data_IF_794458613417
#
_entry.id   IF_794458613417
#
_cell.length_a   1.000
_cell.length_b   1.000
_cell.length_c   1.000
_cell.angle_alpha   90.00
_cell.angle_beta   90.00
_cell.angle_gamma   90.00
#
_symmetry.space_group_name_H-M   'P 1'
#
loop_
_entity.id
_entity.type
_entity.pdbx_description
1 polymer ?
#
# COMPACT_ATOMS: atom_id res chain seq x y z
N UNK A 1 -6.85 7.92 31.10
CA UNK A 1 -5.70 6.58 30.81
C UNK A 1 -6.35 5.19 31.80
N UNK A 2 -5.54 4.18 31.01
CA UNK A 2 -5.99 3.34 31.06
C UNK A 2 -5.65 2.48 33.00
N UNK A 3 -6.39 2.15 33.68
CA UNK A 3 -6.40 1.40 34.84
C UNK A 3 -5.43 0.73 35.35
N UNK A 4 -5.68 -0.35 34.01
CA UNK A 4 -5.19 -1.56 34.30
C UNK A 4 -4.13 -1.58 33.57
N UNK A 5 -2.84 -2.59 34.14
CA UNK A 5 -1.41 -2.75 33.84
C UNK A 5 -1.65 -3.18 32.32
N UNK A 6 -2.49 -3.73 31.98
CA UNK A 6 -2.67 -4.84 30.71
C UNK A 6 -2.56 -3.76 29.69
N UNK A 7 -3.85 -2.88 30.27
CA UNK A 7 -4.54 -1.83 29.06
C UNK A 7 -3.16 -0.80 29.14
N UNK A 8 -2.51 0.09 30.05
CA UNK A 8 -1.31 0.73 29.90
C UNK A 8 -0.84 -0.07 28.81
N UNK A 9 0.10 -0.95 28.77
CA UNK A 9 0.78 -1.70 28.03
C UNK A 9 0.17 -1.73 26.64
N UNK A 10 -1.30 -2.52 26.54
CA UNK A 10 -1.54 -2.61 25.01
C UNK A 10 -1.95 -0.60 24.42
N UNK A 11 -1.66 0.22 25.13
CA UNK A 11 -1.94 1.63 24.75
C UNK A 11 -0.48 1.72 24.16
N UNK A 12 0.49 1.43 24.46
CA UNK A 12 2.00 1.85 23.70
C UNK A 12 1.68 0.71 22.88
N UNK A 13 1.59 -0.61 22.78
CA UNK A 13 1.97 -1.78 22.02
C UNK A 13 1.00 -0.92 20.56
N UNK A 14 0.11 -0.32 21.00
CA UNK A 14 -0.96 -0.16 20.01
C UNK A 14 -0.54 1.17 19.08
N UNK A 15 0.19 2.01 20.20
CA UNK A 15 1.00 2.85 19.70
C UNK A 15 2.21 3.22 18.01
N UNK A 16 2.82 1.72 18.75
CA UNK A 16 3.79 1.97 18.04
C UNK A 16 3.37 1.43 16.51
N UNK A 17 2.41 0.22 16.99
CA UNK A 17 1.87 -0.62 15.47
C UNK A 17 1.20 0.24 14.60
N UNK A 18 0.23 1.18 14.87
CA UNK A 18 0.34 2.37 14.25
C UNK A 18 0.75 3.16 13.55
N UNK A 19 1.88 3.43 13.95
CA UNK A 19 2.86 4.80 13.43
C UNK A 19 3.71 3.44 12.27
N UNK A 20 3.76 2.43 12.70
CA UNK A 20 4.43 1.21 11.86
C UNK A 20 3.17 1.18 10.23
N UNK A 21 2.38 0.87 10.12
CA UNK A 21 1.08 0.83 9.71
C UNK A 21 0.93 1.66 8.59
N UNK A 22 0.96 3.02 9.64
CA UNK A 22 0.63 4.25 8.39
C UNK A 22 1.93 4.45 7.87
N UNK A 23 3.14 4.79 8.10
CA UNK A 23 4.16 4.46 7.11
C UNK A 23 3.79 3.39 5.44
N UNK A 24 3.40 2.07 6.14
CA UNK A 24 3.45 1.48 4.90
C UNK A 24 1.83 1.61 4.27
N UNK A 25 0.71 1.98 4.65
CA UNK A 25 -0.22 2.59 4.16
C UNK A 25 0.21 3.64 3.18
N UNK A 26 1.30 4.82 3.14
CA UNK A 26 1.51 5.85 2.83
C UNK A 26 2.36 5.34 1.51
N UNK A 27 3.14 4.75 1.87
CA UNK A 27 3.83 4.37 0.88
C UNK A 27 3.27 3.18 -0.25
N UNK A 28 2.37 2.53 -0.30
CA UNK A 28 0.78 2.12 -0.82
C UNK A 28 0.60 3.11 -1.71
N UNK A 29 0.33 4.19 -1.08
CA UNK A 29 -1.02 5.05 -1.42
C UNK A 29 0.30 5.90 -2.60
N UNK A 30 1.17 6.06 -2.03
CA UNK A 30 2.21 6.87 -3.35
C UNK A 30 2.70 6.01 -4.40
N UNK A 31 3.12 5.11 -3.86
CA UNK A 31 3.10 4.47 -5.35
C UNK A 31 1.98 4.17 -6.28
N UNK A 32 0.68 3.85 -5.93
CA UNK A 32 -0.24 4.08 -6.09
C UNK A 32 -0.30 5.26 -7.16
N UNK A 33 -0.25 6.59 -6.75
CA UNK A 33 -0.25 7.45 -7.04
C UNK A 33 1.00 7.65 -8.54
N UNK A 34 1.83 7.51 -8.21
CA UNK A 34 2.93 7.50 -9.03
C UNK A 34 2.97 6.82 -10.11
N UNK A 35 2.08 5.57 -10.08
CA UNK A 35 1.91 5.07 -11.44
C UNK A 35 0.45 5.93 -11.73
N UNK A 36 -0.11 6.39 -11.18
CA UNK A 36 -1.38 7.34 -12.05
C UNK A 36 -0.81 8.18 -12.80
N UNK A 37 0.10 8.96 -12.44
CA UNK A 37 0.56 10.15 -12.77
C UNK A 37 1.79 9.77 -14.13
N UNK A 38 2.49 8.56 -14.14
CA UNK A 38 3.20 7.67 -15.61
C UNK A 38 2.37 7.18 -16.39
N UNK A 39 1.06 7.19 -16.25
CA UNK A 39 0.09 7.25 -17.10
C UNK A 39 -0.55 8.18 -17.53
N UNK A 40 -0.67 9.44 -16.86
CA UNK A 40 -1.45 10.33 -17.79
C UNK A 40 -0.40 11.18 -18.35
N UNK A 41 1.09 10.75 -17.99
CA UNK A 41 2.40 11.12 -18.78
C UNK A 41 2.24 10.78 -20.11
N UNK A 42 1.79 9.89 -20.28
CA UNK A 42 1.64 8.67 -21.80
C UNK A 42 3.04 8.11 -22.19
N UNK A 43 3.66 7.41 -21.03
CA UNK A 43 5.30 7.08 -21.04
C UNK A 43 4.70 5.55 -21.33
N UNK A 44 5.08 4.61 -21.87
CA UNK A 44 4.80 3.04 -21.72
C UNK A 44 6.18 2.19 -21.28
N UNK A 45 6.89 2.87 -21.34
CA UNK A 45 8.44 1.98 -20.86
C UNK A 45 8.56 2.62 -18.74
N UNK A 46 7.95 3.89 -18.65
CA UNK A 46 8.12 4.37 -17.16
C UNK A 46 7.10 3.68 -17.04
N UNK A 47 5.67 3.38 -17.38
CA UNK A 47 4.44 2.77 -16.76
C UNK A 47 5.04 1.47 -16.69
N UNK A 48 6.06 0.79 -17.30
CA UNK A 48 5.69 -0.58 -17.34
C UNK A 48 6.82 -1.01 -15.63
N UNK A 49 7.68 -0.17 -15.89
CA UNK A 49 8.41 -0.25 -14.62
C UNK A 49 7.74 0.19 -13.53
N UNK A 50 7.08 1.35 -13.52
CA UNK A 50 6.26 1.78 -12.27
C UNK A 50 5.06 0.67 -11.67
N UNK A 51 4.69 -0.09 -12.53
CA UNK A 51 3.42 -0.98 -12.45
C UNK A 51 4.76 -2.14 -11.58
N UNK A 52 5.58 -2.51 -12.35
CA UNK A 52 6.25 -3.76 -11.58
C UNK A 52 6.80 -3.38 -10.26
N UNK A 53 7.02 -2.24 -10.03
CA UNK A 53 7.48 -1.51 -8.46
C UNK A 53 6.11 -1.72 -7.60
N UNK A 54 4.69 -1.22 -8.13
CA UNK A 54 3.75 -1.05 -7.42
C UNK A 54 2.95 -2.40 -7.32
N UNK A 55 3.08 -3.32 -7.71
CA UNK A 55 2.63 -4.30 -7.71
C UNK A 55 3.43 -5.60 -6.63
N UNK A 56 4.78 -4.83 -6.54
CA UNK A 56 5.88 -5.55 -5.71
C UNK A 56 5.27 -4.98 -4.40
N UNK A 57 5.25 -3.73 -4.18
CA UNK A 57 4.49 -2.49 -2.88
C UNK A 57 3.62 -3.64 -2.49
N UNK A 58 2.45 -3.74 -3.09
CA UNK A 58 1.55 -4.60 -3.09
C UNK A 58 1.83 -5.37 -2.21
N UNK A 59 2.28 -6.65 -2.93
CA UNK A 59 2.28 -7.72 -2.22
C UNK A 59 3.00 -7.96 -1.28
N UNK A 60 4.09 -6.77 -1.09
CA UNK A 60 5.01 -6.71 0.38
C UNK A 60 3.53 -6.21 1.40
N UNK A 61 2.81 -5.53 1.57
CA UNK A 61 2.30 -5.03 2.26
C UNK A 61 0.78 -6.25 2.62
N UNK A 62 0.63 -7.24 1.62
CA UNK A 62 -0.10 -8.50 2.31
C UNK A 62 0.88 -9.43 2.81
N UNK A 63 2.01 -9.66 2.81
CA UNK A 63 2.54 -10.68 3.50
C UNK A 63 2.59 -9.97 5.15
N UNK A 64 3.26 -7.98 5.38
CA UNK A 64 2.75 -8.10 6.58
C UNK A 64 1.64 -7.46 6.99
N UNK A 65 0.67 -8.53 6.27
CA UNK A 65 -0.93 -8.05 7.08
C UNK A 65 -1.41 -6.68 7.18
N UNK A 66 -0.91 -5.86 6.18
CA UNK A 66 -1.58 -4.66 6.17
C UNK A 66 -2.51 -3.82 5.81
N UNK A 67 -2.83 -4.94 4.30
CA UNK A 67 -3.97 -4.91 3.30
C UNK A 67 -4.40 -6.89 3.06
N UNK A 68 -5.57 -6.71 3.00
CA UNK A 68 -6.46 -8.18 2.82
C UNK A 68 -6.22 -8.47 1.58
N UNK A 69 -5.79 -10.13 1.07
CA UNK A 69 -5.88 -10.28 -0.04
C UNK A 69 -6.52 -10.22 -1.08
N UNK A 70 -7.86 -9.96 -1.15
CA UNK A 70 -8.62 -9.74 -1.64
C UNK A 70 -8.52 -8.23 -2.31
N UNK A 71 -8.42 -7.49 -1.51
CA UNK A 71 -7.74 -5.79 -1.36
C UNK A 71 -6.42 -5.64 -2.36
N UNK A 72 -5.93 -6.54 -2.44
CA UNK A 72 -4.82 -6.19 -3.09
C UNK A 72 -5.03 -7.07 -4.29
N UNK A 73 -5.31 -7.87 -4.84
CA UNK A 73 -6.15 -8.37 -5.91
C UNK A 73 -6.88 -7.01 -7.04
N UNK A 74 -8.08 -7.10 -6.28
CA UNK A 74 -8.50 -5.28 -6.49
C UNK A 74 -7.86 -4.64 -6.89
N UNK A 75 -6.79 -4.11 -6.12
CA UNK A 75 -5.96 -2.98 -6.53
C UNK A 75 -5.10 -3.45 -7.77
N UNK A 76 -4.87 -4.41 -8.03
CA UNK A 76 -3.35 -4.94 -8.94
C UNK A 76 -4.42 -5.27 -10.39
N UNK A 77 -5.59 -5.55 -10.16
CA UNK A 77 -6.63 -5.64 -11.46
C UNK A 77 -6.58 -4.56 -12.02
N UNK A 78 -7.43 -3.33 -10.94
CA UNK A 78 -7.51 -2.09 -11.41
C UNK A 78 -6.29 -1.27 -11.73
N UNK A 79 -5.43 -1.29 -11.80
CA UNK A 79 -3.81 -0.76 -11.87
C UNK A 79 -3.46 -1.47 -13.54
N UNK A 80 -3.73 -2.57 -13.26
CA UNK A 80 -3.40 -3.24 -15.20
C UNK A 80 -4.26 -3.00 -15.32
N UNK A 81 -5.35 -2.42 -15.69
CA UNK A 81 -6.81 -1.96 -16.63
C UNK A 81 -6.30 -0.87 -17.04
N UNK A 82 -5.74 -0.02 -15.95
CA UNK A 82 -5.36 1.51 -16.27
C UNK A 82 -4.57 1.45 -17.15
N UNK A 83 -3.31 0.88 -16.96
CA UNK A 83 -2.09 0.60 -18.01
C UNK A 83 -2.78 -0.02 -19.32
N UNK A 84 -3.25 -1.34 -19.05
CA UNK A 84 -3.37 -1.42 -20.81
C UNK A 84 -4.68 -0.54 -21.45
N UNK A 85 -5.27 0.35 -20.62
CA UNK A 85 -6.38 1.20 -21.15
C UNK A 85 -6.13 2.54 -21.33
N UNK A 86 -4.24 2.95 -21.80
CA UNK A 86 -3.53 4.12 -21.73
C UNK A 86 -3.67 3.86 -23.06
#
# INVERSE_FOLDING_TARGET
MPIIKSAKKRVKTTEKKTAQNRMWKDRLKNAIKDMEKAVEAGNNEAAAEQLKETKKVIDKAVTRNIIHKNNAARKKSRLTKMYNNM
#
